data_IF_026959173914
#
_entry.id   IF_026959173914
#
_cell.length_a   1.000
_cell.length_b   1.000
_cell.length_c   1.000
_cell.angle_alpha   90.00
_cell.angle_beta   90.00
_cell.angle_gamma   90.00
#
_symmetry.space_group_name_H-M   'P 1'
#
loop_
_entity.id
_entity.type
_entity.pdbx_description
1 polymer ?
#
# COMPACT_ATOMS: atom_id res chain seq x y z
N UNK A 1 -8.99 -16.92 3.04
CA UNK A 1 -7.74 -16.90 2.92
C UNK A 1 -6.92 -16.64 1.89
N UNK A 2 -6.35 -15.89 1.45
CA UNK A 2 -4.92 -15.94 0.86
C UNK A 2 -4.15 -15.56 1.63
N UNK A 3 -3.30 -16.01 2.31
CA UNK A 3 -2.70 -16.52 3.11
C UNK A 3 -1.33 -17.57 3.31
N UNK A 4 -1.19 -17.39 2.18
CA UNK A 4 0.73 -18.33 2.22
C UNK A 4 1.89 -17.98 3.06
N UNK A 5 1.38 -17.63 4.22
CA UNK A 5 2.27 -17.23 5.60
C UNK A 5 3.25 -16.09 4.65
N UNK A 6 2.99 -15.16 3.51
CA UNK A 6 3.89 -14.01 3.27
C UNK A 6 3.98 -12.78 3.89
N UNK A 7 4.81 -12.36 4.33
CA UNK A 7 4.87 -10.93 5.73
C UNK A 7 4.26 -10.43 5.10
N UNK A 8 3.01 -9.62 5.59
CA UNK A 8 2.28 -8.60 4.90
C UNK A 8 2.47 -7.50 5.76
N UNK A 9 2.91 -5.69 5.27
CA UNK A 9 2.65 -4.69 5.97
C UNK A 9 1.11 -4.25 6.10
N UNK A 10 1.44 -2.46 6.65
CA UNK A 10 -0.56 -3.03 6.93
C UNK A 10 -0.66 -2.11 5.86
N UNK A 11 0.07 -1.53 5.05
CA UNK A 11 -0.37 -1.30 3.72
C UNK A 11 -0.87 -2.43 2.62
N UNK A 12 0.09 -3.56 2.84
CA UNK A 12 -0.44 -5.09 2.00
C UNK A 12 -1.76 -5.58 2.72
N UNK A 13 -1.94 -5.62 4.14
CA UNK A 13 -3.00 -6.00 4.54
C UNK A 13 -4.37 -4.91 3.86
N UNK A 14 -4.37 -3.82 3.82
CA UNK A 14 -5.23 -2.62 2.88
C UNK A 14 -5.36 -3.08 1.76
N UNK A 15 -4.11 -3.20 0.71
CA UNK A 15 -4.78 -3.87 -0.82
C UNK A 15 -6.19 -5.03 -0.65
N UNK A 16 -5.32 -6.30 0.16
CA UNK A 16 -5.75 -7.48 0.15
C UNK A 16 -6.91 -7.43 0.70
N UNK A 17 -7.39 -6.44 1.50
CA UNK A 17 -8.83 -6.42 1.88
C UNK A 17 -9.76 -5.85 1.15
N UNK A 18 -9.13 -4.71 0.19
CA UNK A 18 -9.99 -4.34 -0.86
C UNK A 18 -9.86 -5.32 -2.11
N UNK A 19 -9.14 -6.08 -2.28
CA UNK A 19 -8.98 -7.02 -3.01
C UNK A 19 -8.41 -6.39 -4.46
N UNK A 20 -7.65 -4.95 -4.32
CA UNK A 20 -7.13 -4.76 -5.58
C UNK A 20 -5.36 -5.46 -6.00
N UNK A 21 -5.42 -5.74 -6.85
CA UNK A 21 -3.80 -5.98 -7.05
C UNK A 21 -2.94 -4.88 -7.54
N UNK A 22 -1.36 -5.06 -6.95
CA UNK A 22 -0.31 -4.00 -6.96
C UNK A 22 -0.14 -3.48 -8.36
N UNK A 23 -0.65 -4.36 -9.35
CA UNK A 23 -0.86 -3.81 -10.74
C UNK A 23 -1.89 -2.51 -11.17
N UNK A 24 -3.06 -2.71 -10.55
CA UNK A 24 -4.08 -2.06 -10.48
C UNK A 24 -3.22 -0.55 -9.59
N UNK A 25 -3.24 -0.90 -8.61
CA UNK A 25 -3.31 0.16 -7.90
C UNK A 25 -1.33 1.06 -8.30
N UNK A 26 -0.69 0.18 -8.48
CA UNK A 26 0.34 1.07 -9.44
C UNK A 26 0.13 1.78 -10.58
N UNK A 27 -0.77 1.53 -11.23
CA UNK A 27 -1.18 2.39 -12.50
C UNK A 27 -2.13 3.69 -12.24
N UNK A 28 -2.75 3.33 -10.94
CA UNK A 28 -3.75 4.61 -10.46
C UNK A 28 -2.90 5.56 -9.41
N UNK A 29 -2.07 5.10 -8.75
CA UNK A 29 -1.22 5.65 -7.46
C UNK A 29 -0.16 6.58 -8.96
N UNK A 30 0.54 6.18 -9.71
CA UNK A 30 1.67 6.24 -10.43
C UNK A 30 2.92 5.93 -10.05
N UNK A 31 3.28 5.17 -8.93
CA UNK A 31 3.67 4.55 -8.41
C UNK A 31 4.35 2.94 -8.60
N UNK A 32 5.43 2.91 -8.85
CA UNK A 32 6.20 1.64 -9.78
C UNK A 32 6.12 0.53 -8.99
N UNK A 33 5.16 -0.70 -9.36
CA UNK A 33 5.36 -1.55 -9.16
C UNK A 33 6.34 -2.53 -7.99
N UNK A 34 7.22 -2.25 -8.14
CA UNK A 34 8.00 -2.89 -7.62
C UNK A 34 8.52 -2.25 -5.67
N UNK A 35 8.19 -0.91 -6.03
CA UNK A 35 7.82 0.11 -4.60
C UNK A 35 6.66 -0.34 -4.22
N UNK A 36 5.47 0.07 -4.56
CA UNK A 36 4.21 -0.93 -4.09
C UNK A 36 4.35 -2.06 -3.77
N UNK A 37 5.36 -2.83 -4.37
CA UNK A 37 5.22 -4.51 -3.87
C UNK A 37 6.54 -4.82 -2.24
N UNK A 38 7.27 -3.50 -2.55
CA UNK A 38 8.15 -4.00 -1.07
C UNK A 38 7.31 -3.02 -0.28
N UNK A 39 6.29 -1.84 -0.13
CA UNK A 39 5.73 -1.45 0.16
C UNK A 39 4.44 -2.68 1.03
N UNK A 40 4.01 -3.39 0.71
CA UNK A 40 3.28 -4.56 0.77
C UNK A 40 4.29 -5.85 1.49
N UNK A 41 5.03 -5.95 1.33
CA UNK A 41 5.80 -6.99 2.30
C UNK A 41 6.45 -6.39 3.50
N UNK A 42 7.15 -5.39 3.16
CA UNK A 42 8.29 -4.92 4.18
C UNK A 42 7.45 -3.90 5.80
N UNK A 43 7.13 -4.17 6.59
CA UNK A 43 6.50 -3.69 7.18
C UNK A 43 7.48 -2.14 8.05
N UNK A 44 8.80 -2.42 7.61
CA UNK A 44 9.76 -1.41 8.19
C UNK A 44 10.26 -0.78 6.57
N UNK A 45 9.61 -0.42 5.62
CA UNK A 45 9.92 -0.05 4.56
C UNK A 45 8.98 1.04 4.34
N UNK A 46 9.22 2.49 4.92
CA UNK A 46 9.27 3.81 4.66
C UNK A 46 9.91 4.66 3.33
N UNK A 47 8.64 4.37 2.06
CA UNK A 47 8.80 4.80 1.23
C UNK A 47 9.17 6.57 1.43
N UNK A 48 9.61 7.19 0.40
CA UNK A 48 9.97 8.82 0.54
C UNK A 48 8.49 9.41 0.65
N UNK A 49 8.15 11.16 1.25
CA UNK A 49 7.54 11.15 1.47
C UNK A 49 6.52 11.83 -0.02
N UNK A 50 7.54 11.70 -1.22
CA UNK A 50 6.64 12.21 -2.33
C UNK A 50 5.69 10.77 -2.61
N UNK A 51 6.53 9.78 -2.97
CA UNK A 51 5.22 8.05 -2.73
C UNK A 51 4.35 8.29 -1.63
N UNK A 52 4.24 8.12 -0.46
CA UNK A 52 3.61 8.41 0.29
C UNK A 52 2.77 9.32 0.19
N UNK A 53 2.61 10.26 -0.05
CA UNK A 53 1.69 11.39 -0.95
C UNK A 53 1.01 10.55 -2.15
N UNK A 54 1.42 9.91 -2.95
CA UNK A 54 0.72 9.91 -4.22
C UNK A 54 0.01 8.05 -3.92
N UNK A 55 0.72 7.10 -2.96
CA UNK A 55 0.10 6.18 -2.00
C UNK A 55 -1.69 6.46 -1.60
N UNK A 56 -1.27 7.53 -0.59
CA UNK A 56 -2.14 8.18 0.46
C UNK A 56 -3.31 8.60 -1.09
N UNK A 57 -3.33 9.20 -1.50
CA UNK A 57 -3.83 9.96 -2.07
C UNK A 57 -4.99 8.99 -3.72
N UNK A 58 -4.09 7.28 -3.77
CA UNK A 58 -5.12 6.52 -4.01
C UNK A 58 -5.47 5.65 -3.08
N UNK A 59 -5.27 5.82 -2.11
CA UNK A 59 -5.85 4.93 -1.10
C UNK A 59 -7.30 5.70 -0.72
N UNK A 60 -7.11 7.19 -0.40
CA UNK A 60 -8.26 7.66 -0.26
C UNK A 60 -9.61 7.74 -1.34
N UNK A 61 -8.86 7.43 -2.89
CA UNK A 61 -9.97 7.07 -3.84
C UNK A 61 -10.61 6.01 -3.23
N UNK A 62 -10.09 5.10 -2.39
CA UNK A 62 -10.73 3.77 -2.36
C UNK A 62 -11.31 3.75 -0.84
N UNK A 63 -10.98 4.22 0.02
CA UNK A 63 -11.23 4.54 1.00
C UNK A 63 -11.06 6.00 2.08
N UNK A 64 -11.57 7.02 1.57
CA UNK A 64 -11.80 8.14 1.87
C UNK A 64 -10.97 8.23 3.47
N UNK A 65 -11.12 7.48 4.10
CA UNK A 65 -10.50 7.91 6.16
C UNK A 65 -9.34 7.40 5.97
N UNK A 66 -8.48 6.52 5.00
CA UNK A 66 -7.33 6.77 5.57
C UNK A 66 -6.02 7.45 5.75
N UNK A 67 -5.53 7.09 6.42
CA UNK A 67 -4.32 7.98 7.11
C UNK A 67 -2.99 7.75 7.21
N UNK A 68 -2.20 8.12 7.16
CA UNK A 68 -0.57 7.60 7.39
C UNK A 68 -0.07 6.59 8.21
N UNK A 69 -0.68 6.75 9.46
CA UNK A 69 -0.83 5.32 10.43
C UNK A 69 -1.22 4.40 10.02
N UNK A 70 -1.80 4.39 9.07
CA UNK A 70 -2.39 3.06 8.51
C UNK A 70 -1.74 2.24 8.00
N UNK A 71 -0.27 2.91 7.34
CA UNK A 71 -0.18 2.24 6.38
C UNK A 71 1.76 2.29 7.03
N UNK A 72 1.89 3.07 7.71
CA UNK A 72 3.46 3.17 8.22
C UNK A 72 3.39 3.16 10.06
N UNK A 73 4.33 2.67 10.57
CA UNK A 73 4.61 3.08 12.08
C UNK A 73 5.31 4.31 11.97
N UNK A 74 4.48 5.32 11.85
CA UNK A 74 5.49 6.69 12.39
C UNK A 74 5.14 7.38 13.28
#
# INVERSE_FOLDING_TARGET
MFGLGKPRSKFGKFIDRHSISIVEFAKESGVNRKTLGKACKDKNYIPRQDVMKKILKAARKIDPNVKMSDFWDM
#
